data_IF_961855145412
#
_entry.id   IF_961855145412
#
_cell.length_a   1.000
_cell.length_b   1.000
_cell.length_c   1.000
_cell.angle_alpha   90.00
_cell.angle_beta   90.00
_cell.angle_gamma   90.00
#
_symmetry.space_group_name_H-M   'P 1'
#
loop_
_entity.id
_entity.type
_entity.pdbx_description
1 polymer ?
#
# COMPACT_ATOMS: atom_id res chain seq x y z
N UNK A 1 -10.10 0.97 5.39
CA UNK A 1 -9.41 0.02 4.31
C UNK A 1 -8.22 -0.39 5.50
N UNK A 2 -7.49 -1.18 5.45
CA UNK A 2 -6.29 -1.63 6.04
C UNK A 2 -5.00 -0.60 5.85
N UNK A 3 -4.41 -0.46 6.85
CA UNK A 3 -3.27 0.37 6.59
C UNK A 3 -1.69 0.26 7.30
N UNK A 4 -1.10 -0.17 6.52
CA UNK A 4 -0.12 -0.60 6.88
C UNK A 4 1.67 0.01 6.31
N UNK A 5 1.98 0.67 7.42
CA UNK A 5 3.68 1.05 7.01
C UNK A 5 5.28 -0.01 7.25
N UNK A 6 5.86 -0.41 6.29
CA UNK A 6 6.69 -0.85 6.49
C UNK A 6 8.27 -0.31 5.72
N UNK A 7 9.21 -0.06 6.78
CA UNK A 7 10.32 0.83 5.93
C UNK A 7 11.22 -0.39 4.95
N UNK A 8 11.67 0.14 3.64
CA UNK A 8 11.96 -1.08 3.20
C UNK A 8 10.93 -2.01 2.48
N UNK A 9 9.74 -2.09 2.03
CA UNK A 9 8.75 -3.37 2.04
C UNK A 9 9.89 -4.60 1.19
N UNK A 10 9.95 -5.73 1.90
CA UNK A 10 10.52 -6.55 1.23
C UNK A 10 9.16 -7.59 0.44
N UNK A 11 10.00 -8.14 -0.22
CA UNK A 11 9.20 -9.49 -0.80
C UNK A 11 7.81 -10.69 0.02
N UNK A 12 9.01 -10.58 1.09
CA UNK A 12 8.10 -11.63 1.96
C UNK A 12 7.06 -10.81 2.88
N UNK A 13 6.87 -9.77 2.88
CA UNK A 13 6.58 -8.95 3.91
C UNK A 13 5.39 -8.84 2.71
N UNK A 14 5.87 -7.98 1.41
CA UNK A 14 4.71 -8.16 0.48
C UNK A 14 3.67 -9.29 0.02
N UNK A 15 3.93 -10.93 0.19
CA UNK A 15 3.55 -11.62 0.35
C UNK A 15 2.31 -11.61 1.39
N UNK A 16 3.47 -11.76 2.75
CA UNK A 16 2.59 -11.76 3.72
C UNK A 16 1.09 -10.62 3.99
N UNK A 17 1.60 -9.71 3.19
CA UNK A 17 0.14 -8.66 3.00
C UNK A 17 -0.56 -9.45 1.84
N UNK A 18 -0.24 -9.61 0.65
CA UNK A 18 -1.27 -10.22 -0.09
C UNK A 18 -1.89 -11.30 0.42
N UNK A 19 -1.87 -12.36 0.91
CA UNK A 19 -1.79 -13.35 2.13
C UNK A 19 -3.21 -12.86 2.42
N UNK A 20 -2.67 -11.77 3.71
CA UNK A 20 -4.08 -11.43 4.20
C UNK A 20 -4.87 -10.63 3.24
N UNK A 21 -5.04 -9.62 2.41
CA UNK A 21 -5.90 -9.32 1.73
C UNK A 21 -6.57 -10.11 0.91
N UNK A 22 -6.25 -11.37 0.04
CA UNK A 22 -6.70 -12.45 -0.11
C UNK A 22 -7.84 -13.50 0.76
N UNK A 23 -7.08 -13.30 1.73
CA UNK A 23 -8.36 -13.70 3.20
C UNK A 23 -9.29 -13.26 3.78
N UNK A 24 -8.99 -11.78 3.14
CA UNK A 24 -10.69 -10.77 3.59
C UNK A 24 -11.19 -10.76 2.56
N UNK A 25 -10.81 -11.41 1.11
CA UNK A 25 -11.72 -11.60 -0.26
C UNK A 25 -11.46 -10.45 -0.99
N UNK A 26 -10.28 -9.39 -1.06
CA UNK A 26 -9.96 -8.93 -1.99
C UNK A 26 -8.54 -9.49 -3.29
N UNK A 27 -8.92 -10.68 -2.74
CA UNK A 27 -8.40 -11.32 -3.90
C UNK A 27 -8.27 -10.83 -5.38
N UNK A 28 -9.23 -10.55 -6.12
CA UNK A 28 -9.33 -10.05 -6.96
C UNK A 28 -9.28 -8.31 -6.81
N UNK A 29 -8.55 -7.35 -6.05
CA UNK A 29 -8.41 -6.40 -6.18
C UNK A 29 -7.36 -5.85 -7.02
N UNK A 30 -7.72 -4.47 -7.77
CA UNK A 30 -6.46 -4.26 -8.47
C UNK A 30 -5.35 -3.75 -7.25
N UNK A 31 -4.18 -3.97 -8.25
CA UNK A 31 -2.99 -3.25 -7.37
C UNK A 31 -3.01 -2.13 -7.83
N UNK A 32 -2.67 -0.56 -7.61
CA UNK A 32 -2.05 0.71 -7.73
C UNK A 32 -0.91 1.20 -6.90
N UNK A 33 0.12 2.12 -7.86
CA UNK A 33 1.33 2.55 -7.10
C UNK A 33 1.13 3.82 -7.03
N UNK A 34 0.55 4.29 -5.98
CA UNK A 34 0.58 5.55 -5.57
C UNK A 34 2.08 6.50 -5.70
N UNK A 35 2.55 6.49 -6.36
CA UNK A 35 3.95 7.49 -6.50
C UNK A 35 3.68 8.89 -6.84
N UNK A 36 4.93 9.51 -6.82
CA UNK A 36 5.17 11.13 -7.29
C UNK A 36 5.32 11.03 -9.05
N UNK A 37 4.35 11.61 -9.58
CA UNK A 37 4.74 11.35 -11.36
C UNK A 37 5.26 12.38 -11.52
N UNK A 38 6.80 12.88 -10.80
CA UNK A 38 7.61 13.61 -11.70
C UNK A 38 8.51 12.71 -12.54
N UNK A 39 7.95 11.65 -13.18
CA UNK A 39 8.85 10.67 -13.82
C UNK A 39 10.20 10.08 -13.24
N UNK A 40 9.89 9.94 -12.31
CA UNK A 40 11.18 9.05 -11.72
C UNK A 40 10.74 7.80 -11.98
N UNK A 41 11.91 7.12 -12.97
CA UNK A 41 11.60 5.62 -13.56
C UNK A 41 12.02 4.53 -12.42
N UNK A 42 12.69 4.83 -11.26
CA UNK A 42 12.96 4.20 -10.08
C UNK A 42 12.29 4.48 -8.87
N UNK A 43 11.24 3.89 -8.18
CA UNK A 43 10.20 4.70 -7.30
C UNK A 43 10.41 2.94 -6.19
N UNK A 44 10.84 3.49 -5.02
CA UNK A 44 11.05 2.33 -3.82
C UNK A 44 9.63 2.74 -2.87
N UNK A 45 9.11 1.41 -3.72
CA UNK A 45 8.17 0.98 -2.60
C UNK A 45 8.12 1.28 -1.10
N UNK A 46 8.03 1.69 -0.53
CA UNK A 46 8.35 1.47 1.51
C UNK A 46 6.92 1.66 2.20
N UNK A 47 5.76 1.48 1.48
CA UNK A 47 4.25 1.81 2.49
C UNK A 47 3.28 0.81 1.64
N UNK A 48 2.68 0.64 2.15
CA UNK A 48 1.21 0.14 1.97
C UNK A 48 0.16 0.89 1.96
N UNK A 49 -0.68 1.64 1.64
CA UNK A 49 -2.10 2.32 2.53
C UNK A 49 -2.73 0.99 2.61
N UNK A 50 -2.85 -0.15 1.91
CA UNK A 50 -3.68 -0.81 2.78
C UNK A 50 -4.48 -1.33 1.29
N UNK A 51 -5.67 -2.37 1.76
CA UNK A 51 -6.68 -2.54 0.44
C UNK A 51 -7.89 -2.41 1.53
N UNK A 52 -8.66 -2.21 0.59
CA UNK A 52 -10.10 -1.77 0.82
C UNK A 52 -11.36 -1.57 -0.46
N UNK A 53 -11.95 -0.74 -0.13
CA UNK A 53 -13.05 -0.20 -1.61
C UNK A 53 -12.55 1.37 -1.51
N UNK A 54 -12.70 1.71 -2.66
CA UNK A 54 -12.16 2.73 -3.67
C UNK A 54 -13.11 2.94 -4.78
N UNK A 55 -14.59 4.21 -4.59
CA UNK A 55 -15.79 4.24 -5.75
C UNK A 55 -15.49 2.78 -6.28
N UNK A 56 -16.64 1.85 -5.65
CA UNK A 56 -16.88 0.79 -5.83
C UNK A 56 -16.31 -0.42 -6.25
N UNK A 57 -14.73 -0.01 -6.13
CA UNK A 57 -13.45 -0.96 -6.50
C UNK A 57 -12.81 -1.37 -5.56
N UNK A 58 -12.26 -2.60 -5.55
CA UNK A 58 -11.76 -3.15 -4.45
C UNK A 58 -10.30 -2.71 -5.04
N UNK A 59 -9.05 -2.41 -4.26
CA UNK A 59 -7.73 -1.90 -4.22
C UNK A 59 -7.08 -2.22 -3.30
N UNK A 60 -6.26 -2.64 -4.18
CA UNK A 60 -4.45 -2.43 -2.96
C UNK A 60 -3.48 -1.03 -3.69
N UNK A 61 -3.57 -0.56 -2.54
CA UNK A 61 -2.87 0.50 -2.89
C UNK A 61 -1.14 0.26 -2.61
N UNK A 62 -0.11 0.60 -3.38
CA UNK A 62 1.43 0.69 -2.58
C UNK A 62 1.45 1.88 -2.81
N UNK A 63 2.33 2.53 -2.11
CA UNK A 63 2.95 3.95 -1.60
C UNK A 63 4.15 4.46 -1.74
N UNK A 64 5.08 5.13 -1.91
CA UNK A 64 6.23 5.80 -1.59
C UNK A 64 6.23 7.29 -0.37
N UNK A 65 6.36 6.97 0.00
CA UNK A 65 6.73 7.90 1.17
C UNK A 65 7.95 8.09 2.10
N UNK A 66 8.46 9.14 2.32
CA UNK A 66 9.88 9.77 3.05
C UNK A 66 10.04 9.10 4.34
N UNK A 67 9.21 8.56 5.11
CA UNK A 67 8.96 8.03 6.59
C UNK A 67 7.59 7.84 7.36
N UNK A 68 6.97 6.79 8.36
CA UNK A 68 6.45 6.66 9.14
C UNK A 68 5.38 7.97 9.24
N UNK A 69 5.77 9.03 9.89
CA UNK A 69 5.67 10.42 9.63
C UNK A 69 4.49 10.70 9.13
N UNK A 70 5.33 10.96 7.79
CA UNK A 70 4.86 10.97 6.26
C UNK A 70 3.53 10.69 6.11
N UNK A 71 3.36 9.30 6.50
CA UNK A 71 2.70 7.99 6.26
C UNK A 71 1.13 8.81 7.05
N UNK A 72 1.32 8.48 8.14
CA UNK A 72 0.31 9.01 9.22
C UNK A 72 -0.12 10.12 8.53
N UNK A 73 0.68 10.89 7.95
CA UNK A 73 -0.32 12.18 8.30
C UNK A 73 -1.08 12.50 6.88
N UNK A 74 -0.29 11.69 6.04
CA UNK A 74 -1.15 11.46 4.75
C UNK A 74 -2.31 10.51 4.61
N UNK A 75 -2.13 9.04 5.07
CA UNK A 75 -3.12 8.15 5.14
C UNK A 75 -3.71 7.32 6.50
N UNK A 76 -3.24 8.41 7.70
CA UNK A 76 -3.41 8.01 8.52
C UNK A 76 -2.82 6.63 9.53
N UNK A 77 -2.84 6.61 10.74
CA UNK A 77 -2.41 5.85 11.44
C UNK A 77 -2.50 4.17 10.70
N UNK A 78 -1.14 3.35 10.59
CA UNK A 78 -1.74 2.13 10.00
C UNK A 78 -1.86 1.50 11.27
N UNK A 79 -2.39 -0.08 10.67
CA UNK A 79 -2.96 -1.15 11.65
C UNK A 79 -2.03 -1.67 12.27
#
# INVERSE_FOLDING_TARGET
MKRFFEKGLTVSKLLEICQKSVAEGYGDAVVEVQADADGISDIMINGIEGWGNEDDSKVLSLVSVTDKQQFERIYGKAD
#
